data_IF_235533255376
#
_entry.id   IF_235533255376
#
_cell.length_a   1.000
_cell.length_b   1.000
_cell.length_c   1.000
_cell.angle_alpha   90.00
_cell.angle_beta   90.00
_cell.angle_gamma   90.00
#
_symmetry.space_group_name_H-M   'P 1'
#
loop_
_entity.id
_entity.type
_entity.pdbx_description
1 polymer ?
#
# COMPACT_ATOMS: atom_id res chain seq x y z
N UNK A 1 10.43 -2.73 -14.01
CA UNK A 1 11.47 -3.66 -13.13
C UNK A 1 10.14 -3.62 -11.93
N UNK A 2 10.81 -3.96 -10.72
CA UNK A 2 9.74 -4.70 -9.58
C UNK A 2 9.20 -3.05 -8.93
N UNK A 3 10.45 -2.36 -8.60
CA UNK A 3 9.89 -1.52 -7.93
C UNK A 3 9.13 0.10 -9.08
N UNK A 4 9.22 -0.20 -10.28
CA UNK A 4 8.38 0.27 -11.26
C UNK A 4 7.12 0.34 -11.04
N UNK A 5 6.58 -1.31 -11.08
CA UNK A 5 5.91 -1.93 -11.49
C UNK A 5 5.11 -1.94 -9.95
N UNK A 6 5.71 -1.75 -9.12
CA UNK A 6 4.83 -1.39 -7.23
C UNK A 6 4.21 0.04 -7.36
N UNK A 7 5.61 0.96 -8.15
CA UNK A 7 4.56 2.20 -8.06
C UNK A 7 3.40 2.71 -8.92
N UNK A 8 3.89 2.13 -10.15
CA UNK A 8 2.21 2.29 -10.71
C UNK A 8 1.06 1.25 -10.29
N UNK A 9 1.45 0.19 -10.01
CA UNK A 9 -0.05 -0.51 -9.27
C UNK A 9 -0.60 0.40 -8.00
N UNK A 10 0.49 1.26 -7.46
CA UNK A 10 -0.86 2.07 -6.36
C UNK A 10 -0.87 3.10 -6.47
N UNK A 11 -0.98 3.58 -7.71
CA UNK A 11 -1.88 4.47 -8.19
C UNK A 11 -0.65 5.88 -8.70
N UNK A 12 0.42 5.79 -9.35
CA UNK A 12 1.71 6.77 -9.54
C UNK A 12 2.08 6.03 -10.67
N UNK A 13 1.68 6.90 -11.44
CA UNK A 13 2.40 6.41 -13.18
C UNK A 13 3.67 7.81 -13.31
N UNK A 14 4.14 7.39 -14.62
CA UNK A 14 5.50 8.55 -15.13
C UNK A 14 5.06 9.92 -14.98
N UNK A 15 3.86 10.26 -15.01
CA UNK A 15 3.41 11.96 -15.27
C UNK A 15 3.37 12.80 -14.19
N UNK A 16 3.17 11.77 -12.77
CA UNK A 16 2.46 12.35 -11.67
C UNK A 16 3.92 12.90 -10.70
N UNK A 17 3.83 13.89 -10.16
CA UNK A 17 5.27 14.76 -9.68
C UNK A 17 5.73 14.14 -9.02
N UNK A 18 5.32 13.61 -8.19
CA UNK A 18 6.05 12.50 -7.32
C UNK A 18 5.98 10.97 -7.19
N UNK A 19 6.40 10.73 -8.82
CA UNK A 19 6.58 9.86 -9.32
C UNK A 19 8.16 8.68 -8.81
N UNK A 20 9.16 9.99 -9.30
CA UNK A 20 10.34 9.94 -8.90
C UNK A 20 11.04 9.59 -7.26
N UNK A 21 10.14 10.15 -6.30
CA UNK A 21 10.23 10.18 -4.91
C UNK A 21 9.72 8.38 -4.62
N UNK A 22 8.61 8.21 -4.94
CA UNK A 22 8.02 6.84 -4.53
C UNK A 22 8.69 5.66 -5.10
N UNK A 23 9.34 5.69 -6.49
CA UNK A 23 10.33 4.78 -7.20
C UNK A 23 12.04 4.95 -6.51
N UNK A 24 12.62 5.79 -5.68
CA UNK A 24 13.22 6.02 -4.97
C UNK A 24 13.27 5.38 -3.87
N UNK A 25 11.63 5.40 -3.21
CA UNK A 25 11.38 4.86 -1.84
C UNK A 25 11.03 3.29 -2.38
N UNK A 26 10.09 2.85 -3.13
CA UNK A 26 10.33 1.34 -3.39
C UNK A 26 11.25 0.49 -3.55
N UNK A 27 12.68 1.26 -4.12
CA UNK A 27 13.98 1.18 -4.41
C UNK A 27 15.00 0.30 -3.21
N UNK A 28 14.46 0.99 -1.54
CA UNK A 28 15.10 1.10 -0.80
C UNK A 28 14.51 -0.02 0.38
N UNK A 29 15.66 -0.56 1.22
CA UNK A 29 14.84 -1.72 2.12
C UNK A 29 14.10 -1.54 3.29
N UNK A 30 14.35 -0.17 3.73
CA UNK A 30 13.54 0.60 4.65
C UNK A 30 12.99 1.83 4.45
N UNK A 31 11.46 1.74 4.14
CA UNK A 31 10.96 3.09 3.30
C UNK A 31 8.77 2.11 3.50
N UNK A 32 8.33 3.24 3.65
CA UNK A 32 6.96 2.89 3.80
C UNK A 32 6.68 1.67 2.14
N UNK A 33 7.00 2.29 1.13
CA UNK A 33 6.98 1.77 0.09
C UNK A 33 7.98 0.74 -0.78
N UNK A 34 8.82 0.53 0.05
CA UNK A 34 9.73 -0.94 0.05
C UNK A 34 9.26 -2.25 -0.81
N UNK A 35 10.45 -2.17 -1.63
CA UNK A 35 9.80 -3.76 -2.59
C UNK A 35 10.09 -4.89 -1.41
N UNK A 36 10.74 -4.78 -0.36
CA UNK A 36 10.28 -5.58 0.49
C UNK A 36 9.38 -5.76 1.66
N UNK A 37 8.77 -4.42 1.59
CA UNK A 37 6.92 -4.32 2.09
C UNK A 37 5.68 -4.78 0.65
N UNK A 38 6.24 -5.28 -0.23
CA UNK A 38 5.27 -5.32 -1.09
C UNK A 38 5.37 -6.97 -1.90
N UNK A 39 4.24 -7.00 -2.82
CA UNK A 39 3.80 -8.69 -2.81
C UNK A 39 3.63 -7.82 -4.13
N UNK A 40 4.00 -8.92 -5.50
CA UNK A 40 3.70 -8.93 -6.97
C UNK A 40 3.01 -9.90 -7.27
N UNK A 41 1.48 -8.91 -8.45
CA UNK A 41 1.10 -10.22 -8.75
C UNK A 41 1.26 -10.54 -10.52
N UNK A 42 2.03 -11.45 -10.98
CA UNK A 42 2.00 -11.70 -12.52
C UNK A 42 1.16 -12.98 -13.09
N UNK A 43 0.58 -12.20 -14.03
CA UNK A 43 -0.19 -12.86 -15.18
C UNK A 43 0.39 -13.20 -16.75
N UNK A 44 0.89 -14.59 -16.79
CA UNK A 44 1.99 -14.97 -18.05
C UNK A 44 3.05 -13.95 -18.10
N UNK A 45 3.80 -13.87 -16.96
CA UNK A 45 4.97 -13.51 -16.84
C UNK A 45 4.74 -11.89 -16.90
N UNK A 46 3.88 -10.97 -16.89
CA UNK A 46 4.14 -10.14 -16.69
C UNK A 46 3.17 -9.14 -15.67
N UNK A 47 3.73 -8.14 -14.83
CA UNK A 47 3.39 -7.44 -13.54
C UNK A 47 1.77 -7.16 -14.26
N UNK A 48 0.68 -7.70 -12.88
CA UNK A 48 -0.37 -7.72 -12.87
C UNK A 48 -1.32 -6.38 -12.02
N UNK A 49 -0.44 -6.49 -10.70
CA UNK A 49 -0.83 -5.52 -9.83
C UNK A 49 0.48 -6.11 -8.39
N UNK A 50 -0.07 -4.84 -7.37
CA UNK A 50 0.66 -5.15 -6.56
C UNK A 50 0.08 -4.92 -5.13
N UNK A 51 0.59 -5.22 -3.84
CA UNK A 51 0.06 -5.19 -2.80
C UNK A 51 1.31 -4.60 -1.88
N UNK A 52 1.59 -3.37 -1.28
CA UNK A 52 1.88 -2.81 0.02
C UNK A 52 1.50 -3.14 1.75
N UNK A 53 2.49 -3.48 2.27
CA UNK A 53 2.03 -4.11 3.89
C UNK A 53 3.09 -3.76 4.45
N UNK A 54 2.67 -3.83 5.87
CA UNK A 54 3.56 -3.43 7.08
C UNK A 54 3.25 -3.36 7.87
N UNK A 55 4.48 -3.60 9.26
CA UNK A 55 3.91 -3.64 10.66
C UNK A 55 3.36 -2.33 11.25
N UNK A 56 2.17 -1.98 11.52
CA UNK A 56 1.57 -0.73 12.01
C UNK A 56 2.57 -0.22 13.05
N UNK A 57 3.18 -0.99 13.93
CA UNK A 57 4.44 -0.28 15.13
C UNK A 57 5.48 0.15 14.24
N UNK A 58 5.81 0.48 13.17
CA UNK A 58 6.98 0.40 12.37
C UNK A 58 7.22 1.34 11.57
N UNK A 59 5.55 2.67 11.77
CA UNK A 59 5.00 3.36 10.72
C UNK A 59 6.29 4.81 10.36
N UNK A 60 6.73 5.01 11.78
CA UNK A 60 7.63 6.29 11.55
C UNK A 60 8.90 5.74 11.49
N UNK A 61 9.63 4.66 11.43
CA UNK A 61 10.40 4.24 11.00
C UNK A 61 10.52 3.90 9.39
N UNK A 62 9.54 3.40 8.90
CA UNK A 62 9.43 2.63 7.29
C UNK A 62 9.20 4.75 6.68
N UNK A 63 8.46 5.50 7.41
CA UNK A 63 7.98 6.57 6.94
C UNK A 63 8.91 7.66 6.48
N UNK A 64 9.62 7.57 7.45
CA UNK A 64 11.10 8.84 8.12
C UNK A 64 12.11 8.97 6.79
N UNK A 65 12.11 7.76 5.96
CA UNK A 65 12.91 8.09 4.44
C UNK A 65 12.42 9.83 3.43
N UNK A 66 10.98 9.63 3.76
CA UNK A 66 9.92 10.58 2.79
C UNK A 66 9.95 11.90 2.82
N UNK A 67 10.47 12.03 4.34
CA UNK A 67 10.40 13.72 4.69
C UNK A 67 11.37 14.73 3.64
N UNK A 68 12.84 13.97 4.05
CA UNK A 68 13.71 14.44 2.64
C UNK A 68 13.43 14.96 1.91
N UNK A 69 12.87 13.92 0.80
CA UNK A 69 12.34 13.72 -0.32
C UNK A 69 11.51 14.97 -0.61
N UNK A 70 10.51 14.43 0.50
CA UNK A 70 9.36 15.52 0.06
C UNK A 70 9.99 17.23 0.66
N UNK A 71 10.55 17.33 1.11
CA UNK A 71 11.52 19.07 1.01
C UNK A 71 12.31 18.92 0.27
N UNK A 72 12.76 18.22 -0.27
CA UNK A 72 13.75 18.57 -1.98
C UNK A 72 12.87 18.83 -2.97
N UNK A 73 11.63 18.10 -3.02
CA UNK A 73 10.39 17.88 -4.39
C UNK A 73 9.88 19.16 -4.29
N UNK A 74 9.37 19.29 -2.86
CA UNK A 74 8.32 20.53 -2.52
C UNK A 74 8.89 21.85 -2.35
N UNK A 75 10.01 21.68 -1.64
CA UNK A 75 10.65 22.92 -1.09
C UNK A 75 10.12 22.82 0.50
N UNK A 76 8.75 22.07 1.29
CA UNK A 76 8.16 21.78 2.43
C UNK A 76 7.60 20.46 2.78
N UNK A 77 7.62 20.11 4.20
CA UNK A 77 7.00 18.41 4.26
C UNK A 77 6.01 19.24 5.00
N UNK A 78 4.48 18.25 4.07
CA UNK A 78 3.64 18.27 4.47
C UNK A 78 3.19 17.63 5.85
N UNK A 79 2.54 17.98 6.60
CA UNK A 79 2.25 17.01 7.76
C UNK A 79 1.08 15.94 7.13
N UNK A 80 1.80 14.77 7.36
CA UNK A 80 1.31 13.40 7.00
C UNK A 80 0.67 12.42 8.54
N UNK A 81 -0.41 12.45 8.96
CA UNK A 81 -1.20 12.13 9.79
C UNK A 81 -1.12 10.02 9.41
N UNK A 82 -1.37 9.91 10.62
CA UNK A 82 -0.62 8.34 10.99
C UNK A 82 -1.87 7.71 10.58
N UNK A 83 -1.85 6.78 9.76
CA UNK A 83 -3.00 5.78 9.25
C UNK A 83 -3.12 4.50 9.73
N UNK A 84 -2.38 4.06 10.42
CA UNK A 84 -1.76 2.89 11.65
C UNK A 84 -1.11 2.99 13.11
N UNK A 85 -0.55 2.03 13.62
CA UNK A 85 -0.54 1.92 14.83
C UNK A 85 0.24 0.39 15.08
N UNK A 86 0.59 0.72 15.73
CA UNK A 86 1.08 -1.03 16.38
C UNK A 86 -0.14 -1.40 16.95
N UNK A 87 0.29 -2.74 16.91
CA UNK A 87 -0.96 -4.31 17.03
C UNK A 87 -1.69 -4.45 15.92
N UNK A 88 -1.58 -4.22 14.50
CA UNK A 88 -1.67 -4.44 13.42
C UNK A 88 -0.64 -4.52 12.42
N UNK A 89 -0.75 -5.74 11.34
CA UNK A 89 -0.39 -5.29 9.95
C UNK A 89 -1.36 -4.92 9.07
N UNK A 90 -0.85 -3.49 8.32
CA UNK A 90 -1.41 -2.63 7.92
C UNK A 90 -1.69 -2.83 6.60
N UNK A 91 -2.14 -2.87 5.87
CA UNK A 91 -2.48 -3.21 4.37
C UNK A 91 -2.31 -1.91 4.01
N UNK A 92 -1.57 -0.99 3.63
CA UNK A 92 -1.59 0.13 2.68
C UNK A 92 -2.04 0.62 1.39
N UNK A 93 -1.52 -0.13 0.13
CA UNK A 93 -1.76 0.11 -0.93
C UNK A 93 -2.22 -1.11 -1.82
N UNK A 94 -2.93 -1.53 -3.13
CA UNK A 94 -3.41 -2.50 -3.35
C UNK A 94 -3.73 -1.45 -5.05
N UNK A 95 -3.18 -2.26 -6.07
CA UNK A 95 -3.41 -1.71 -7.52
C UNK A 95 -3.32 -2.73 -8.47
N UNK A 96 -4.41 -3.03 -9.13
CA UNK A 96 -4.18 -3.74 -10.42
C UNK A 96 -4.08 -3.14 -11.50
N UNK A 97 -3.67 -3.38 -12.35
CA UNK A 97 -3.69 -2.68 -13.91
C UNK A 97 -4.88 -2.96 -14.15
N UNK A 98 -5.26 -2.09 -15.05
CA UNK A 98 -6.72 -1.83 -15.78
C UNK A 98 -6.82 -3.15 -16.75
N UNK A 99 -5.67 -4.20 -17.63
CA UNK A 99 -5.84 -5.12 -18.31
C UNK A 99 -6.00 -6.43 -17.68
N UNK A 100 -5.74 -6.41 -16.26
CA UNK A 100 -5.71 -7.42 -15.36
C UNK A 100 -7.02 -7.90 -14.53
N UNK A 101 -8.00 -6.30 -14.51
CA UNK A 101 -9.52 -6.32 -13.68
C UNK A 101 -9.89 -7.33 -13.89
N UNK A 102 -11.04 -7.78 -12.94
CA UNK A 102 -11.91 -8.88 -13.63
C UNK A 102 -11.44 -10.49 -13.53
N UNK A 103 -9.82 -10.66 -13.40
CA UNK A 103 -9.15 -12.17 -12.95
C UNK A 103 -8.46 -12.25 -11.41
N UNK A 104 -9.52 -11.66 -10.42
CA UNK A 104 -9.08 -11.93 -9.04
C UNK A 104 -7.79 -11.65 -8.88
N UNK A 105 -6.95 -10.81 -9.26
CA UNK A 105 -5.41 -10.65 -9.00
C UNK A 105 -5.89 -9.87 -7.64
N UNK A 106 -6.64 -9.27 -7.21
CA UNK A 106 -6.97 -8.35 -5.93
C UNK A 106 -6.88 -9.04 -4.83
N UNK A 107 -8.32 -9.93 -4.94
CA UNK A 107 -8.19 -11.03 -4.06
C UNK A 107 -6.86 -12.07 -3.69
N UNK A 108 -6.13 -12.37 -4.85
CA UNK A 108 -4.80 -13.18 -4.68
C UNK A 108 -3.93 -12.49 -3.96
N UNK A 109 -3.98 -11.17 -3.86
CA UNK A 109 -2.66 -9.95 -3.64
C UNK A 109 -3.52 -9.99 -2.02
N UNK A 110 -4.43 -10.26 -1.55
CA UNK A 110 -4.80 -9.85 -0.85
C UNK A 110 -4.57 -10.96 0.18
N UNK A 111 -5.43 -12.53 -0.32
CA UNK A 111 -4.97 -13.33 0.30
C UNK A 111 -3.49 -13.58 1.30
N UNK A 112 -2.98 -13.47 -0.06
CA UNK A 112 -1.29 -13.61 0.05
C UNK A 112 -0.58 -12.52 1.01
N UNK A 113 -0.68 -11.33 1.38
CA UNK A 113 -0.23 -10.33 2.16
C UNK A 113 -1.36 -10.74 3.77
N UNK A 114 -2.30 -11.16 3.80
CA UNK A 114 -2.86 -11.89 5.20
C UNK A 114 -1.94 -12.81 5.62
N UNK A 115 -1.69 -13.89 4.83
CA UNK A 115 -0.98 -15.32 4.95
C UNK A 115 0.66 -14.63 5.04
N UNK A 116 1.30 -13.80 4.68
CA UNK A 116 2.16 -13.11 5.05
C UNK A 116 2.09 -12.55 6.47
N UNK A 117 1.49 -11.76 6.83
CA UNK A 117 1.22 -11.00 8.16
C UNK A 117 0.78 -12.17 9.09
N UNK A 118 -0.10 -13.43 8.96
CA UNK A 118 0.22 -14.03 10.07
C UNK A 118 1.65 -14.80 9.88
N UNK A 119 2.09 -15.60 9.01
CA UNK A 119 3.55 -15.96 8.76
C UNK A 119 4.71 -15.21 9.95
N UNK A 120 4.61 -14.14 10.15
CA UNK A 120 5.37 -13.08 10.83
C UNK A 120 5.51 -12.82 12.06
N UNK A 121 3.55 -13.45 12.57
CA UNK A 121 3.39 -13.38 14.22
C UNK A 121 1.94 -12.42 13.71
N UNK A 122 1.86 -11.47 13.11
CA UNK A 122 0.73 -10.83 12.82
C UNK A 122 -0.44 -11.81 13.24
N UNK A 123 -1.79 -11.03 14.52
CA UNK A 123 -3.20 -11.87 14.96
C UNK A 123 -4.31 -10.74 14.31
N UNK A 124 -3.60 -9.71 13.87
CA UNK A 124 -4.64 -8.71 13.10
C UNK A 124 -4.08 -8.40 11.61
N UNK A 125 -4.67 -7.82 10.79
CA UNK A 125 -4.81 -7.30 9.58
C UNK A 125 -5.74 -6.07 9.23
N UNK A 126 -4.93 -4.67 9.30
CA UNK A 126 -5.65 -3.80 8.95
C UNK A 126 -5.52 -2.99 7.94
N UNK A 127 -6.96 -2.22 7.61
CA UNK A 127 -6.86 -1.45 5.78
C UNK A 127 -7.83 -0.61 6.16
N UNK A 128 -7.43 1.08 5.17
CA UNK A 128 -8.61 1.86 5.55
C UNK A 128 -9.48 1.76 3.72
N UNK A 129 -10.69 2.08 4.04
CA UNK A 129 -11.52 2.15 2.80
C UNK A 129 -11.93 3.51 2.60
N UNK A 130 -12.03 4.52 1.66
CA UNK A 130 -12.98 5.60 1.22
C UNK A 130 -13.91 5.17 1.51
N UNK A 131 -14.73 6.15 1.54
CA UNK A 131 -16.18 6.08 1.77
C UNK A 131 -16.83 5.97 0.35
N UNK A 132 -16.18 6.74 -0.81
CA UNK A 132 -16.37 7.08 -2.04
C UNK A 132 -15.90 5.56 -2.66
N UNK A 133 -15.59 4.37 -2.26
CA UNK A 133 -15.27 3.59 -2.84
C UNK A 133 -16.00 2.28 -2.09
N UNK A 134 -17.55 2.12 -2.81
CA UNK A 134 -18.58 1.02 -1.96
C UNK A 134 -17.69 -0.35 -2.74
N UNK A 135 -16.95 -0.44 -3.71
CA UNK A 135 -16.67 -1.59 -4.67
C UNK A 135 -15.43 -2.04 -3.48
N UNK A 136 -14.85 -1.38 -3.44
CA UNK A 136 -13.59 -1.62 -2.40
C UNK A 136 -14.08 -2.36 -0.93
N UNK A 137 -15.02 -1.84 -0.37
CA UNK A 137 -15.73 -2.14 0.41
C UNK A 137 -16.08 -3.04 0.83
N UNK A 138 -16.97 -4.13 -0.14
CA UNK A 138 -17.52 -5.10 -0.86
C UNK A 138 -16.73 -6.39 -0.95
N UNK A 139 -15.71 -5.99 -1.84
CA UNK A 139 -14.42 -6.94 -2.04
C UNK A 139 -13.88 -6.93 -0.35
N UNK A 140 -13.31 -6.07 0.31
CA UNK A 140 -12.69 -6.63 1.59
C UNK A 140 -13.62 -7.61 2.38
N UNK A 141 -15.19 -6.87 2.57
CA UNK A 141 -16.46 -7.54 3.21
C UNK A 141 -16.27 -8.96 2.97
N UNK A 142 -16.22 -9.52 1.49
CA UNK A 142 -16.35 -10.95 1.00
C UNK A 142 -15.43 -11.77 1.36
N UNK A 143 -14.24 -10.96 1.99
CA UNK A 143 -12.86 -11.52 2.23
C UNK A 143 -12.96 -11.87 3.67
N UNK A 144 -13.77 -11.52 4.49
CA UNK A 144 -13.75 -11.49 5.95
C UNK A 144 -13.29 -10.33 6.81
N UNK A 145 -13.00 -9.31 5.99
CA UNK A 145 -12.82 -8.30 6.95
C UNK A 145 -13.83 -7.44 7.56
N UNK A 146 -14.07 -7.29 8.87
CA UNK A 146 -15.26 -6.04 9.31
C UNK A 146 -14.67 -4.63 8.93
N UNK A 147 -15.75 -3.89 9.48
CA UNK A 147 -15.98 -2.14 9.41
C UNK A 147 -15.70 -2.19 11.21
N UNK A 148 -14.39 -1.88 11.54
CA UNK A 148 -14.03 -1.59 12.59
C UNK A 148 -14.40 0.07 13.96
N UNK A 149 -14.20 1.04 12.49
CA UNK A 149 -14.34 2.13 13.12
C UNK A 149 -13.98 3.25 11.97
N UNK A 150 -14.27 4.65 11.99
CA UNK A 150 -14.20 5.39 11.08
C UNK A 150 -12.68 6.37 11.36
N UNK A 151 -11.87 6.94 10.67
CA UNK A 151 -10.93 7.79 10.79
C UNK A 151 -11.20 8.82 9.77
N UNK A 152 -10.66 10.38 10.25
CA UNK A 152 -11.20 11.75 9.24
C UNK A 152 -9.52 11.87 9.28
N UNK A 153 -9.24 12.26 8.03
CA UNK A 153 -7.79 12.96 7.55
C UNK A 153 -7.99 14.29 7.06
N UNK A 154 -6.97 15.40 7.03
CA UNK A 154 -7.40 16.49 6.64
C UNK A 154 -7.44 16.41 4.96
N UNK A 155 -8.73 17.32 4.88
CA UNK A 155 -8.89 17.05 3.15
C UNK A 155 -9.77 15.75 2.85
N UNK A 156 -10.59 15.09 3.59
CA UNK A 156 -11.11 13.94 3.57
C UNK A 156 -12.51 13.69 4.49
#
# INVERSE_FOLDING_TARGET
>A
MIAEAVVMAVGYDTSHPLYAVFLELAGREVAQYSYRNSLVAEVDGAVAGAIVGYDGARLEELRAPIYPLLKEHLGEVPHIEDETEAGEYYLDSLGVLPAYRGLSVGTALLNAATERAFAEGHTRVGLIVDFDNPNAERLYSSLGFQRVGEKRFLGH
#
